data_IF_741968272573
#
_entry.id   IF_741968272573
#
_cell.length_a   1.000
_cell.length_b   1.000
_cell.length_c   1.000
_cell.angle_alpha   90.00
_cell.angle_beta   90.00
_cell.angle_gamma   90.00
#
_symmetry.space_group_name_H-M   'P 1'
#
loop_
_entity.id
_entity.type
_entity.pdbx_description
1 polymer ?
#
# COMPACT_ATOMS: atom_id res chain seq x y z
N UNK A 1 -10.97 -4.74 -7.17
CA UNK A 1 -9.72 -5.53 -7.09
C UNK A 1 -9.69 -6.77 -7.46
N UNK A 2 -8.99 -7.45 -8.44
CA UNK A 2 -9.34 -9.20 -8.34
C UNK A 2 -8.52 -9.39 -7.75
N UNK A 3 -8.81 -10.84 -7.21
CA UNK A 3 -8.03 -11.92 -6.12
C UNK A 3 -6.60 -12.18 -6.40
N UNK A 4 -6.24 -12.17 -7.80
CA UNK A 4 -4.88 -12.43 -9.00
C UNK A 4 -4.45 -11.28 -8.69
N UNK A 5 -4.90 -9.77 -8.78
CA UNK A 5 -3.95 -8.55 -8.67
C UNK A 5 -3.38 -8.50 -7.03
N UNK A 6 -4.13 -8.89 -6.12
CA UNK A 6 -3.54 -8.48 -5.02
C UNK A 6 -2.55 -9.59 -4.36
N UNK A 7 -2.75 -10.75 -4.96
CA UNK A 7 -1.71 -11.94 -4.55
C UNK A 7 -0.47 -11.23 -5.70
N UNK A 8 -0.40 -10.61 -6.65
CA UNK A 8 0.23 -10.10 -7.00
C UNK A 8 1.08 -8.88 -6.91
N UNK A 9 0.13 -7.76 -6.18
CA UNK A 9 0.79 -6.74 -5.29
C UNK A 9 1.56 -7.80 -4.12
N UNK A 10 1.05 -7.85 -3.33
CA UNK A 10 1.51 -9.18 -2.01
C UNK A 10 2.66 -10.23 -2.15
N UNK A 11 2.57 -10.20 -3.41
CA UNK A 11 4.23 -10.86 -4.33
C UNK A 11 5.08 -10.00 -4.26
N UNK A 12 5.00 -8.73 -4.84
CA UNK A 12 6.09 -7.99 -5.11
C UNK A 12 6.40 -7.15 -4.05
N UNK A 13 5.50 -7.30 -3.05
CA UNK A 13 5.66 -6.24 -1.63
C UNK A 13 5.61 -7.06 -0.36
N UNK A 14 6.60 -6.53 0.54
CA UNK A 14 6.40 -7.53 2.37
C UNK A 14 4.73 -6.96 2.82
N UNK A 15 4.37 -7.86 3.39
CA UNK A 15 2.80 -7.72 3.75
C UNK A 15 3.08 -6.57 4.85
N UNK A 16 3.91 -6.07 5.57
CA UNK A 16 4.23 -5.24 6.97
C UNK A 16 3.85 -4.06 5.83
N UNK A 17 4.95 -3.66 4.46
CA UNK A 17 4.65 -2.55 3.98
C UNK A 17 3.53 -2.47 2.78
N UNK A 18 2.56 -3.21 3.07
CA UNK A 18 1.24 -3.38 2.43
C UNK A 18 0.21 -2.94 3.47
N UNK A 19 0.75 -3.33 5.29
CA UNK A 19 -0.13 -3.46 5.86
C UNK A 19 0.38 -1.87 6.48
N UNK A 20 1.58 -0.74 6.76
CA UNK A 20 1.74 0.17 6.74
C UNK A 20 1.09 0.89 5.82
N UNK A 21 0.75 0.91 4.17
CA UNK A 21 0.00 1.48 3.42
C UNK A 21 -1.26 1.96 3.35
N UNK A 22 -2.05 0.81 4.48
CA UNK A 22 -3.34 0.76 4.71
C UNK A 22 -3.38 1.35 6.33
N UNK A 23 -2.74 1.47 6.72
CA UNK A 23 -2.58 2.23 8.08
C UNK A 23 -2.97 3.92 7.84
N UNK A 24 -2.29 4.44 6.30
CA UNK A 24 -1.99 5.79 6.16
C UNK A 24 -3.50 6.52 6.34
N UNK A 25 -3.29 7.80 6.42
CA UNK A 25 -4.61 8.53 6.15
C UNK A 25 -4.14 9.20 5.07
N UNK A 26 -5.51 9.58 4.07
CA UNK A 26 -5.47 10.56 2.41
C UNK A 26 -4.43 10.76 2.35
N UNK A 27 -4.45 12.23 3.54
CA UNK A 27 -3.02 13.03 3.36
C UNK A 27 -1.83 12.75 3.19
N UNK A 28 -1.63 11.17 3.71
CA UNK A 28 -0.32 11.18 3.84
C UNK A 28 -0.06 9.81 2.72
N UNK A 29 -1.11 9.63 2.18
CA UNK A 29 -1.31 8.23 0.87
C UNK A 29 -0.76 9.88 -0.11
N UNK A 30 -1.41 11.04 -0.63
CA UNK A 30 -1.34 11.98 -1.18
C UNK A 30 -0.06 12.37 -1.61
N UNK A 31 0.86 12.65 0.07
CA UNK A 31 2.01 12.98 0.21
C UNK A 31 3.07 11.97 -1.08
N UNK A 32 2.93 10.90 -0.58
CA UNK A 32 3.77 9.52 -1.03
C UNK A 32 2.85 9.60 -2.68
N UNK A 33 2.18 9.69 -3.05
CA UNK A 33 2.00 9.79 -4.69
C UNK A 33 2.10 11.09 -5.02
N UNK A 34 2.50 12.21 -4.16
CA UNK A 34 3.35 13.35 -4.87
C UNK A 34 4.80 13.20 -5.15
N UNK A 35 5.37 12.40 -4.14
CA UNK A 35 6.94 11.61 -4.25
C UNK A 35 6.95 10.96 -5.22
N UNK A 36 5.83 10.13 -5.43
CA UNK A 36 6.26 9.24 -6.64
C UNK A 36 6.14 9.81 -7.83
N UNK A 37 5.40 10.99 -7.99
CA UNK A 37 5.34 11.72 -9.52
C UNK A 37 6.58 12.86 -9.52
N UNK A 38 6.88 13.32 -8.29
CA UNK A 38 8.21 14.29 -8.51
C UNK A 38 9.14 13.07 -9.21
N UNK A 39 9.37 12.01 -8.18
CA UNK A 39 10.74 11.27 -8.86
C UNK A 39 10.40 10.35 -10.46
N UNK A 40 9.42 10.14 -11.05
CA UNK A 40 9.08 10.21 -12.28
C UNK A 40 9.41 10.94 -13.13
N UNK A 41 8.99 12.61 -12.37
CA UNK A 41 9.06 13.88 -13.59
C UNK A 41 10.50 13.83 -13.59
N UNK A 42 11.46 13.69 -12.02
CA UNK A 42 12.73 14.08 -12.35
C UNK A 42 13.44 13.06 -13.04
N UNK A 43 13.72 12.18 -13.16
CA UNK A 43 13.70 10.54 -13.62
C UNK A 43 13.80 11.04 -15.81
N UNK A 44 12.39 11.48 -15.71
CA UNK A 44 12.35 12.00 -17.29
C UNK A 44 13.16 13.32 -17.79
N UNK A 45 13.14 13.99 -16.44
CA UNK A 45 14.00 15.42 -17.50
C UNK A 45 15.34 15.23 -16.84
N UNK A 46 15.66 14.47 -17.04
CA UNK A 46 17.51 13.66 -16.55
C UNK A 46 17.42 12.36 -17.47
N UNK A 47 16.48 11.86 -18.33
CA UNK A 47 16.63 11.16 -19.54
C UNK A 47 16.70 9.86 -18.65
N UNK A 48 16.64 9.58 -17.67
CA UNK A 48 16.82 8.17 -17.00
C UNK A 48 15.75 7.57 -16.22
N UNK A 49 14.50 7.59 -17.12
CA UNK A 49 13.25 7.12 -16.80
C UNK A 49 13.23 5.49 -15.89
N UNK A 50 14.25 4.82 -16.23
CA UNK A 50 14.39 3.38 -15.80
C UNK A 50 15.10 3.54 -14.33
N UNK A 51 15.51 5.01 -13.81
CA UNK A 51 15.46 5.11 -12.40
C UNK A 51 14.59 5.14 -11.43
N UNK A 52 13.03 5.32 -12.18
CA UNK A 52 11.40 5.66 -11.09
C UNK A 52 11.43 4.53 -10.66
N UNK A 53 12.01 2.98 -11.56
CA UNK A 53 11.36 2.22 -11.37
C UNK A 53 11.61 1.51 -9.92
N UNK A 54 13.42 2.04 -9.39
CA UNK A 54 13.82 1.38 -8.21
C UNK A 54 12.79 2.01 -7.57
N UNK A 55 12.01 3.13 -7.49
CA UNK A 55 11.09 3.94 -6.13
C UNK A 55 9.81 3.09 -6.03
N UNK A 56 10.32 1.73 -5.76
CA UNK A 56 9.01 0.95 -5.28
C UNK A 56 8.72 1.29 -3.97
N UNK A 57 7.54 0.26 -2.83
CA UNK A 57 7.17 0.89 -2.16
C UNK A 57 7.94 1.16 -0.92
N UNK A 58 9.06 0.43 -0.87
CA UNK A 58 9.84 0.67 0.80
C UNK A 58 10.55 1.55 0.35
N UNK A 59 11.30 1.75 -1.07
CA UNK A 59 12.16 2.85 -0.75
C UNK A 59 10.95 4.08 -0.81
N UNK A 60 9.43 4.39 -1.49
CA UNK A 60 8.80 5.61 -1.09
C UNK A 60 8.86 5.65 0.68
N UNK A 61 8.28 4.25 1.32
CA UNK A 61 8.37 4.60 2.33
C UNK A 61 9.47 5.14 2.99
N UNK A 62 10.63 4.61 2.77
CA UNK A 62 12.00 5.19 3.54
C UNK A 62 12.24 6.95 3.28
N UNK A 63 11.80 7.21 2.21
CA UNK A 63 11.96 8.79 1.52
C UNK A 63 10.52 9.30 2.82
N UNK A 64 9.19 9.12 2.82
CA UNK A 64 8.20 9.31 3.22
C UNK A 64 8.23 9.30 5.23
N UNK A 65 9.51 8.72 5.55
CA UNK A 65 10.08 8.56 7.05
C UNK A 65 11.06 9.55 7.04
N UNK A 66 12.09 9.90 6.02
CA UNK A 66 12.98 10.68 6.41
C UNK A 66 12.90 11.85 6.08
N UNK A 67 11.74 12.55 5.26
CA UNK A 67 11.05 13.76 5.00
C UNK A 67 10.67 13.87 6.53
N UNK A 68 9.82 13.47 6.74
CA UNK A 68 8.90 13.91 8.18
C UNK A 68 9.82 13.69 8.98
N UNK A 69 11.08 12.66 9.39
CA UNK A 69 11.79 12.72 10.52
C UNK A 69 12.64 14.37 10.58
N UNK A 70 12.72 14.59 9.22
CA UNK A 70 13.57 16.11 9.24
C UNK A 70 12.49 17.23 9.60
N UNK A 71 11.10 17.02 8.94
CA UNK A 71 10.76 18.52 9.25
C UNK A 71 10.61 18.09 10.77
N UNK A 72 10.27 17.32 11.58
CA UNK A 72 10.07 17.18 12.76
C UNK A 72 11.25 17.75 13.67
N UNK A 73 12.57 17.60 13.29
CA UNK A 73 13.62 18.05 13.50
C UNK A 73 13.57 19.76 13.60
N UNK A 74 12.71 20.21 12.65
CA UNK A 74 12.84 21.32 12.46
C UNK A 74 11.73 21.87 12.91
N UNK A 75 10.80 21.45 13.25
CA UNK A 75 9.38 21.68 14.52
C UNK A 75 9.67 21.97 15.75
N UNK A 76 10.82 21.05 16.21
CA UNK A 76 11.54 21.18 17.38
C UNK A 76 12.19 22.20 17.91
N UNK A 77 13.27 23.04 16.45
CA UNK A 77 14.01 23.87 16.70
C UNK A 77 12.73 25.28 16.63
N UNK A 78 11.67 25.17 15.95
CA UNK A 78 10.59 26.09 15.60
C UNK A 78 9.38 26.19 16.98
N UNK A 79 9.96 24.91 18.02
CA UNK A 79 9.04 24.79 18.92
C UNK A 79 9.22 25.88 20.32
N UNK A 80 10.17 26.70 20.45
CA UNK A 80 10.51 27.52 20.82
C UNK A 80 9.58 28.49 21.00
N UNK A 81 9.05 29.11 19.52
CA UNK A 81 8.33 30.27 19.37
C UNK A 81 6.85 30.13 19.67
N UNK A 82 5.77 31.01 20.01
CA UNK A 82 4.56 30.57 20.61
C UNK A 82 3.79 30.55 19.30
N UNK A 83 2.76 29.27 19.35
CA UNK A 83 2.36 29.16 17.89
C UNK A 83 2.40 27.78 17.07
N UNK A 84 3.42 27.28 17.65
CA UNK A 84 4.07 25.87 17.19
C UNK A 84 3.57 24.88 18.16
N UNK A 85 2.26 24.60 18.85
CA UNK A 85 1.83 23.59 19.49
C UNK A 85 1.19 22.27 18.49
N UNK A 86 0.58 23.24 17.81
CA UNK A 86 -0.40 22.40 16.78
C UNK A 86 0.41 21.83 15.83
N UNK A 87 1.35 21.88 14.65
CA UNK A 87 2.53 21.65 14.05
C UNK A 87 2.63 19.79 14.55
N UNK A 88 3.38 20.42 16.19
CA UNK A 88 4.66 19.36 16.61
C UNK A 88 3.67 18.10 16.97
N UNK A 89 1.94 18.46 17.49
CA UNK A 89 0.98 17.15 17.34
C UNK A 89 0.75 16.56 16.16
N UNK A 90 0.57 17.45 15.66
CA UNK A 90 -0.23 16.30 13.99
C UNK A 90 1.39 15.92 13.22
N UNK A 91 2.25 15.97 13.52
CA UNK A 91 4.19 15.45 12.99
C UNK A 91 3.93 13.84 14.28
N UNK A 92 4.07 14.52 15.22
CA UNK A 92 3.91 13.13 15.98
C UNK A 92 2.68 11.91 15.55
N UNK A 93 1.79 12.53 15.38
CA UNK A 93 0.22 11.49 14.87
C UNK A 93 0.67 10.79 13.76
N UNK A 94 1.72 11.06 12.81
CA UNK A 94 2.18 10.98 11.46
C UNK A 94 2.40 9.77 11.07
N UNK A 95 1.57 8.70 10.28
CA UNK A 95 2.18 7.23 10.26
C UNK A 95 3.23 7.24 9.37
N UNK A 96 3.59 7.93 8.98
CA UNK A 96 4.78 7.65 7.54
C UNK A 96 5.95 7.67 9.03
N UNK A 97 5.92 8.26 10.18
CA UNK A 97 6.87 8.15 11.44
C UNK A 97 6.72 6.83 11.92
N UNK A 98 6.00 5.96 11.65
CA UNK A 98 5.90 4.56 12.50
C UNK A 98 6.85 3.86 11.34
N UNK A 99 8.26 3.48 12.42
CA UNK A 99 8.78 2.18 12.11
C UNK A 99 8.88 0.85 12.60
N UNK A 100 7.49 0.77 13.58
CA UNK A 100 7.50 -0.66 14.12
C UNK A 100 6.42 -1.49 13.56
N UNK A 101 6.25 -2.63 14.08
CA UNK A 101 5.16 -3.49 13.30
C UNK A 101 4.25 -4.17 14.48
N UNK A 102 3.90 -2.90 14.72
CA UNK A 102 3.06 -3.26 16.41
C UNK A 102 1.30 -3.67 15.29
N UNK A 103 1.05 -2.85 14.48
CA UNK A 103 -0.18 -3.25 13.83
C UNK A 103 -0.22 -3.81 12.46
N UNK A 104 0.70 -4.69 12.20
CA UNK A 104 0.46 -5.44 11.07
C UNK A 104 -0.82 -5.88 10.60
N UNK A 105 -1.80 -5.69 9.86
CA UNK A 105 -2.83 -6.46 9.12
C UNK A 105 -2.16 -7.70 8.85
N UNK A 106 -2.97 -8.84 9.28
CA UNK A 106 -2.90 -10.07 8.80
C UNK A 106 -3.40 -10.10 7.13
N UNK A 107 -2.89 -11.27 6.07
CA UNK A 107 -3.27 -11.49 4.90
C UNK A 107 -5.04 -10.83 4.41
N UNK A 108 -5.55 -12.00 5.41
CA UNK A 108 -7.04 -11.93 5.50
C UNK A 108 -7.34 -10.89 5.77
N UNK A 109 -6.92 -9.53 6.67
CA UNK A 109 -7.38 -8.06 7.28
C UNK A 109 -7.23 -7.45 5.74
N UNK A 110 -6.39 -7.42 5.50
CA UNK A 110 -5.59 -6.65 4.29
C UNK A 110 -6.60 -6.92 2.84
N UNK A 111 -6.68 -8.29 2.68
CA UNK A 111 -8.20 -8.37 1.48
C UNK A 111 -9.63 -7.87 2.16
N UNK A 112 -10.10 -7.75 3.16
CA UNK A 112 -11.10 -7.03 3.81
C UNK A 112 -11.18 -5.41 3.65
N UNK A 113 -9.54 -4.82 4.10
CA UNK A 113 -9.72 -3.70 3.90
C UNK A 113 -9.74 -2.62 2.14
N UNK A 114 -9.12 -3.58 1.07
CA UNK A 114 -9.12 -3.35 -0.13
C UNK A 114 -10.33 -3.82 -0.74
N UNK A 115 -11.32 -4.14 -0.12
CA UNK A 115 -12.44 -4.37 -0.56
C UNK A 115 -13.24 -5.48 -1.90
N UNK A 116 -11.77 -6.34 -1.24
CA UNK A 116 -11.85 -7.57 -2.14
C UNK A 116 -12.65 -8.63 -1.73
N UNK A 117 -13.77 -8.92 -2.47
CA UNK A 117 -15.41 -9.42 -2.37
C UNK A 117 -15.39 -10.84 -2.69
N UNK A 118 -15.03 -11.57 -1.26
CA UNK A 118 -14.30 -13.08 -1.64
C UNK A 118 -15.48 -13.68 -2.11
N UNK A 119 -16.79 -13.17 -1.91
CA UNK A 119 -17.99 -13.54 -3.16
C UNK A 119 -17.98 -14.48 -3.98
N UNK A 120 -17.53 -13.15 -5.26
CA UNK A 120 -17.27 -13.36 -6.09
C UNK A 120 -16.38 -14.60 -6.81
N UNK A 121 -15.99 -15.14 -6.69
CA UNK A 121 -15.05 -16.48 -7.11
C UNK A 121 -15.74 -17.58 -6.82
N UNK A 122 -16.63 -17.73 -5.27
CA UNK A 122 -17.21 -18.91 -5.58
C UNK A 122 -18.31 -19.48 -6.86
N UNK A 123 -18.96 -18.04 -7.04
CA UNK A 123 -19.20 -18.35 -8.05
C UNK A 123 -18.91 -18.92 -9.58
N UNK A 124 -17.53 -18.67 -9.65
CA UNK A 124 -16.66 -18.83 -11.21
C UNK A 124 -16.56 -20.57 -10.84
N UNK A 125 -15.95 -20.32 -9.57
CA UNK A 125 -14.98 -22.02 -9.63
C UNK A 125 -16.36 -23.04 -9.33
N UNK A 126 -17.36 -23.33 -9.32
CA UNK A 126 -17.86 -24.42 -10.00
C UNK A 126 -17.72 -24.83 -11.47
N UNK A 127 -17.19 -25.86 -11.66
CA UNK A 127 -17.06 -27.13 -12.94
C UNK A 127 -18.24 -27.37 -12.60
N UNK A 128 -18.92 -27.21 -13.73
CA UNK A 128 -20.18 -28.25 -14.11
C UNK A 128 -19.77 -29.97 -14.10
N UNK A 129 -19.54 -30.51 -12.81
CA UNK A 129 -19.35 -32.08 -13.17
C UNK A 129 -20.86 -32.74 -12.79
N UNK A 130 -21.94 -32.56 -14.05
CA UNK A 130 -23.08 -33.38 -13.78
C UNK A 130 -23.58 -33.40 -15.02
N UNK A 131 -22.41 -33.08 -16.01
CA UNK A 131 -23.21 -33.30 -17.81
C UNK A 131 -22.23 -34.45 -18.15
N UNK A 132 -21.01 -36.07 -16.82
CA UNK A 132 -20.47 -36.61 -17.57
C UNK A 132 -21.45 -38.03 -17.43
N UNK A 133 -22.29 -38.26 -16.08
CA UNK A 133 -23.28 -39.26 -15.85
C UNK A 133 -24.04 -39.67 -16.62
N UNK A 134 -24.54 -39.35 -17.84
CA UNK A 134 -26.26 -39.60 -18.90
C UNK A 134 -25.38 -40.17 -20.19
N UNK A 135 -24.16 -40.34 -20.69
CA UNK A 135 -23.33 -41.09 -22.01
C UNK A 135 -23.36 -42.65 -21.46
N UNK A 136 -23.92 -43.26 -20.56
CA UNK A 136 -23.55 -44.85 -19.68
C UNK A 136 -25.00 -45.79 -19.68
N UNK A 137 -26.30 -45.07 -19.59
CA UNK A 137 -27.36 -45.37 -20.03
C UNK A 137 -28.04 -45.67 -21.23
N UNK A 138 -27.29 -45.38 -22.85
CA UNK A 138 -27.93 -45.85 -23.86
C UNK A 138 -27.25 -46.21 -24.61
N UNK A 139 -26.48 -47.59 -24.47
CA UNK A 139 -25.88 -48.36 -24.85
C UNK A 139 -25.41 -49.79 -23.96
N UNK A 140 -26.89 -50.33 -23.58
CA UNK A 140 -27.06 -51.71 -23.62
C UNK A 140 -28.13 -52.68 -23.77
#
# INVERSE_FOLDING_TARGET
>A
MELKEMNEILSKNRVEDVSWLCSLSESELDMLISLKLLVLQRAKVIGHEELANKFDLKALRALGFILMERLKEKFKDLSLFPGSAEPAKFIAGCNLLKCDNEDILTVEELKTCLHIDSKRYNEVAKPNEEAALNQKKQKS
#
